data_IF_951579262452
#
_entry.id   IF_951579262452
#
_cell.length_a   1.000
_cell.length_b   1.000
_cell.length_c   1.000
_cell.angle_alpha   90.00
_cell.angle_beta   90.00
_cell.angle_gamma   90.00
#
_symmetry.space_group_name_H-M   'P 1'
#
loop_
_entity.id
_entity.type
_entity.pdbx_description
1 polymer ?
#
# COMPACT_ATOMS: atom_id res chain seq x y z
N UNK A 1 8.81 -25.50 11.84
CA UNK A 1 10.17 -24.99 10.88
C UNK A 1 10.02 -23.92 10.26
N UNK A 2 9.84 -22.59 10.57
CA UNK A 2 9.36 -21.33 10.24
C UNK A 2 10.32 -20.70 9.13
N UNK A 3 10.36 -21.62 7.86
CA UNK A 3 10.77 -21.25 6.57
C UNK A 3 11.25 -19.44 6.34
N UNK A 4 12.43 -19.34 5.95
CA UNK A 4 12.24 -17.91 5.43
C UNK A 4 11.51 -17.77 4.51
N UNK A 5 10.63 -16.04 4.18
CA UNK A 5 10.05 -15.81 3.49
C UNK A 5 10.68 -15.44 1.97
N UNK A 6 10.64 -15.96 1.05
CA UNK A 6 11.63 -15.44 -0.28
C UNK A 6 10.77 -15.10 -1.15
N UNK A 7 10.48 -14.01 -2.14
CA UNK A 7 9.72 -13.57 -2.70
C UNK A 7 10.70 -13.29 -4.36
N UNK A 8 10.24 -13.57 -5.49
CA UNK A 8 10.76 -13.24 -6.62
C UNK A 8 9.52 -12.37 -7.66
N UNK A 9 9.92 -10.83 -7.55
CA UNK A 9 8.99 -10.48 -8.96
C UNK A 9 9.71 -10.48 -10.00
N UNK A 10 8.87 -10.97 -11.17
CA UNK A 10 9.50 -11.54 -12.33
C UNK A 10 8.75 -9.74 -13.20
N UNK A 11 9.01 -9.84 -14.70
CA UNK A 11 8.49 -9.32 -15.56
C UNK A 11 8.24 -7.60 -15.24
N UNK A 12 8.60 -7.43 -14.10
CA UNK A 12 8.49 -5.57 -13.62
C UNK A 12 9.52 -4.32 -14.65
N UNK A 13 8.96 -3.13 -14.97
CA UNK A 13 10.16 -2.43 -15.50
C UNK A 13 9.90 -1.51 -14.30
N UNK A 14 11.30 -0.94 -14.55
CA UNK A 14 11.48 0.28 -14.09
C UNK A 14 12.37 1.15 -14.60
N UNK A 15 12.26 2.40 -14.86
CA UNK A 15 13.05 3.24 -15.66
C UNK A 15 12.86 3.13 -17.14
N UNK A 16 11.85 2.05 -17.94
CA UNK A 16 11.74 1.87 -19.16
C UNK A 16 12.20 0.21 -19.49
N UNK A 17 13.23 0.11 -18.14
CA UNK A 17 13.79 -1.08 -18.24
C UNK A 17 12.98 -2.47 -17.67
N UNK A 18 12.88 -3.40 -18.30
CA UNK A 18 12.46 -5.07 -17.90
C UNK A 18 13.82 -5.63 -16.48
N UNK A 19 13.04 -5.41 -15.63
CA UNK A 19 13.64 -5.74 -14.31
C UNK A 19 13.07 -6.85 -13.31
N UNK A 20 13.91 -7.39 -12.60
CA UNK A 20 13.51 -8.66 -11.38
C UNK A 20 13.73 -7.74 -10.03
N UNK A 21 12.81 -7.95 -9.03
CA UNK A 21 13.30 -8.08 -7.93
C UNK A 21 12.85 -9.63 -6.78
N UNK A 22 14.22 -9.38 -5.66
CA UNK A 22 13.97 -10.45 -5.00
C UNK A 22 13.71 -9.72 -3.65
N UNK A 23 13.32 -10.37 -2.68
CA UNK A 23 13.03 -10.26 -1.22
C UNK A 23 13.47 -10.73 -0.54
N UNK A 24 14.13 -11.46 0.78
CA UNK A 24 14.20 -12.09 1.64
C UNK A 24 13.54 -11.65 3.10
N UNK A 25 12.70 -12.01 4.00
CA UNK A 25 11.96 -11.80 5.10
C UNK A 25 11.41 -10.10 5.17
N UNK A 26 11.39 -9.61 4.08
CA UNK A 26 10.33 -8.41 3.75
C UNK A 26 11.69 -7.61 3.59
N UNK A 27 12.58 -7.81 2.93
CA UNK A 27 13.67 -7.04 3.02
C UNK A 27 14.31 -7.16 1.40
N UNK A 28 13.84 -5.89 0.59
CA UNK A 28 14.90 -6.06 -0.83
C UNK A 28 16.38 -6.68 -1.23
N UNK A 29 16.89 -7.37 -1.85
CA UNK A 29 18.14 -8.22 -1.44
C UNK A 29 18.48 -7.46 -3.35
N UNK A 30 17.85 -7.74 -3.89
CA UNK A 30 18.60 -6.97 -5.22
C UNK A 30 17.18 -6.49 -6.07
N UNK A 31 17.81 -5.64 -6.91
CA UNK A 31 16.28 -5.08 -8.12
C UNK A 31 17.65 -5.07 -9.56
N UNK A 32 16.75 -5.13 -10.69
CA UNK A 32 17.44 -5.15 -11.68
C UNK A 32 17.00 -6.55 -12.80
N UNK A 33 17.80 -6.07 -14.11
CA UNK A 33 17.71 -7.17 -15.43
C UNK A 33 18.13 -8.85 -14.60
N UNK A 34 19.16 -8.81 -13.84
CA UNK A 34 19.91 -9.81 -13.21
C UNK A 34 19.73 -10.55 -12.12
N UNK A 35 18.88 -9.74 -11.51
CA UNK A 35 18.51 -9.63 -10.07
C UNK A 35 17.32 -11.32 -9.65
N UNK A 36 17.19 -12.01 -10.88
CA UNK A 36 16.17 -13.18 -10.74
C UNK A 36 17.23 -14.19 -11.25
N UNK A 37 18.50 -14.22 -11.64
CA UNK A 37 19.45 -15.39 -12.67
C UNK A 37 19.59 -16.46 -11.83
N UNK A 38 19.91 -16.35 -10.55
CA UNK A 38 20.30 -17.32 -9.37
C UNK A 38 18.63 -17.52 -9.37
N UNK A 39 18.25 -17.36 -8.82
CA UNK A 39 16.70 -18.27 -8.32
C UNK A 39 16.17 -18.77 -9.79
N UNK A 40 16.25 -17.93 -11.02
CA UNK A 40 15.63 -18.59 -11.94
C UNK A 40 16.36 -20.06 -12.27
N UNK A 41 17.61 -20.19 -11.96
CA UNK A 41 18.83 -21.07 -12.50
C UNK A 41 18.36 -22.45 -11.43
N UNK A 42 18.09 -22.03 -10.35
CA UNK A 42 18.12 -23.34 -9.36
C UNK A 42 16.37 -24.09 -9.45
N UNK A 43 15.68 -22.98 -10.02
CA UNK A 43 14.43 -23.72 -10.65
C UNK A 43 13.55 -23.16 -9.32
N UNK A 44 13.81 -22.17 -8.75
CA UNK A 44 12.87 -20.83 -7.94
C UNK A 44 12.28 -21.76 -7.02
N UNK A 45 12.39 -22.95 -6.44
CA UNK A 45 11.23 -23.36 -5.69
C UNK A 45 11.05 -23.19 -4.33
N UNK A 46 12.36 -22.79 -4.09
CA UNK A 46 11.56 -21.85 -2.56
C UNK A 46 11.21 -20.68 -2.67
N UNK A 47 10.39 -19.66 -3.84
CA UNK A 47 10.20 -18.57 -3.77
C UNK A 47 8.90 -18.53 -4.47
N UNK A 48 8.56 -17.81 -3.63
CA UNK A 48 6.87 -17.16 -3.93
C UNK A 48 7.24 -15.94 -5.04
N UNK A 49 6.63 -16.61 -6.21
CA UNK A 49 7.23 -16.18 -7.40
C UNK A 49 5.17 -14.84 -7.79
N UNK A 50 5.76 -13.69 -8.25
CA UNK A 50 5.17 -12.59 -8.60
C UNK A 50 5.40 -12.09 -10.13
N UNK A 51 4.11 -12.50 -11.08
CA UNK A 51 4.24 -11.97 -11.79
C UNK A 51 3.89 -10.62 -12.18
N UNK A 52 4.69 -9.56 -12.63
CA UNK A 52 4.16 -8.25 -12.37
C UNK A 52 3.46 -7.35 -13.52
N UNK A 53 3.11 -8.83 -14.56
CA UNK A 53 2.08 -8.32 -16.22
C UNK A 53 2.99 -7.47 -17.13
N UNK A 54 4.17 -6.92 -16.77
CA UNK A 54 4.83 -5.61 -17.90
C UNK A 54 4.57 -4.25 -16.58
N UNK A 55 3.86 -4.62 -15.39
CA UNK A 55 3.71 -3.24 -14.65
C UNK A 55 4.92 -2.29 -14.27
N UNK A 56 4.79 -1.06 -13.67
CA UNK A 56 5.32 -0.30 -13.38
C UNK A 56 5.93 -0.69 -11.65
N UNK A 57 7.15 -0.74 -11.51
CA UNK A 57 7.98 -0.85 -9.89
C UNK A 57 8.16 0.18 -9.36
N UNK A 58 7.76 0.68 -8.57
CA UNK A 58 8.25 2.07 -8.04
C UNK A 58 8.15 1.66 -6.48
N UNK A 59 8.72 2.84 -5.71
CA UNK A 59 8.48 2.78 -4.13
C UNK A 59 6.86 3.05 -4.08
N UNK A 60 6.64 2.47 -2.52
CA UNK A 60 5.43 2.67 -2.13
C UNK A 60 5.13 4.51 -1.72
N UNK A 61 3.94 4.35 -2.21
CA UNK A 61 3.64 6.08 -2.20
C UNK A 61 3.24 5.97 -0.35
N UNK A 62 3.80 6.76 0.10
CA UNK A 62 3.71 7.87 1.44
C UNK A 62 3.00 8.91 1.69
N UNK A 63 1.84 8.43 2.58
CA UNK A 63 1.21 9.39 2.86
C UNK A 63 1.42 10.19 3.85
N UNK A 64 2.26 11.36 3.91
CA UNK A 64 2.55 12.34 4.91
C UNK A 64 1.63 12.95 5.87
N UNK A 65 0.19 12.97 5.86
CA UNK A 65 -0.64 13.58 6.66
C UNK A 65 -2.17 12.89 6.62
N UNK A 66 -3.16 12.94 7.66
CA UNK A 66 -4.26 11.93 6.91
C UNK A 66 -5.45 11.49 8.14
N UNK A 67 -6.29 12.00 8.21
CA UNK A 67 -7.53 11.24 9.17
C UNK A 67 -8.10 10.78 8.70
N UNK A 68 -8.15 9.50 8.83
CA UNK A 68 -8.46 7.87 8.18
C UNK A 68 -9.82 7.60 8.33
N UNK A 69 -10.22 7.77 9.86
CA UNK A 69 -11.61 7.53 9.84
C UNK A 69 -12.22 8.56 9.24
N UNK A 70 -12.12 9.43 8.82
CA UNK A 70 -13.13 10.94 8.63
C UNK A 70 -13.68 10.15 6.61
N UNK A 71 -12.87 9.40 6.37
CA UNK A 71 -13.54 8.40 5.00
C UNK A 71 -15.29 8.51 5.18
N UNK A 72 -15.65 7.97 6.36
CA UNK A 72 -16.88 7.78 6.64
C UNK A 72 -17.66 9.29 6.56
N UNK A 73 -17.40 10.37 6.60
CA UNK A 73 -17.55 11.80 6.46
C UNK A 73 -17.22 12.46 4.86
N UNK A 74 -17.41 11.35 3.48
CA UNK A 74 -16.34 11.73 2.60
C UNK A 74 -17.82 12.12 2.03
N UNK A 75 -18.09 13.44 1.49
CA UNK A 75 -19.34 14.48 1.19
C UNK A 75 -19.88 15.13 2.06
N UNK A 76 -19.68 15.05 3.02
CA UNK A 76 -20.26 15.88 4.58
C UNK A 76 -19.43 17.23 4.77
N UNK A 77 -20.09 18.21 4.44
CA UNK A 77 -19.58 19.81 4.63
C UNK A 77 -19.23 20.31 3.45
N UNK A 78 -19.64 19.68 2.32
CA UNK A 78 -18.76 20.44 0.94
C UNK A 78 -19.07 22.19 1.01
N UNK A 79 -18.44 22.40 0.45
CA UNK A 79 -18.59 24.19 0.09
C UNK A 79 -18.53 25.11 1.52
N UNK A 80 -18.12 24.37 2.45
CA UNK A 80 -18.01 25.65 3.49
C UNK A 80 -16.34 26.04 3.43
N UNK A 81 -16.30 27.62 4.50
CA UNK A 81 -15.41 27.87 4.57
C UNK A 81 -14.47 27.45 5.76
N UNK A 82 -13.70 27.00 6.08
CA UNK A 82 -12.76 26.07 7.06
C UNK A 82 -13.58 26.21 8.76
N UNK A 83 -13.58 27.54 9.00
CA UNK A 83 -14.07 27.73 10.44
C UNK A 83 -15.45 27.04 10.24
N UNK A 84 -16.45 26.85 9.23
CA UNK A 84 -17.94 27.04 9.42
C UNK A 84 -17.76 25.21 9.11
N UNK A 85 -16.96 24.84 8.35
CA UNK A 85 -17.06 23.21 8.25
C UNK A 85 -16.68 22.92 9.47
N UNK A 86 -15.55 23.10 10.03
CA UNK A 86 -14.55 22.43 11.40
C UNK A 86 -15.95 22.61 12.28
N UNK A 87 -16.59 23.75 12.83
CA UNK A 87 -18.09 23.85 13.81
C UNK A 87 -18.88 23.90 13.43
N UNK A 88 -19.36 23.92 12.43
CA UNK A 88 -20.85 23.38 11.83
C UNK A 88 -20.79 22.28 11.13
N UNK A 89 -20.08 21.20 10.76
CA UNK A 89 -20.24 20.24 10.15
C UNK A 89 -19.40 19.21 10.85
N UNK A 90 -18.34 19.13 11.13
CA UNK A 90 -17.22 18.18 11.52
C UNK A 90 -17.35 17.70 12.98
N UNK A 91 -17.13 18.50 13.55
CA UNK A 91 -17.00 18.54 15.08
C UNK A 91 -18.56 18.18 15.47
N UNK A 92 -19.23 18.24 14.95
CA UNK A 92 -20.63 18.05 15.76
C UNK A 92 -20.81 16.70 15.51
N UNK A 93 -20.18 16.03 14.09
CA UNK A 93 -20.12 14.75 13.98
C UNK A 93 -19.17 13.76 14.71
N UNK A 94 -18.36 14.14 14.46
CA UNK A 94 -16.60 14.06 15.17
C UNK A 94 -16.73 13.25 16.87
N UNK A 95 -17.61 13.89 17.74
CA UNK A 95 -18.23 13.99 18.88
C UNK A 95 -19.01 12.80 18.96
N UNK A 96 -19.99 12.76 18.15
CA UNK A 96 -20.60 11.27 18.43
C UNK A 96 -19.84 10.37 17.81
N UNK A 97 -18.58 10.02 17.65
CA UNK A 97 -17.45 8.66 17.22
C UNK A 97 -17.42 7.66 18.31
N UNK A 98 -17.89 6.51 18.09
CA UNK A 98 -17.71 5.81 19.15
C UNK A 98 -16.29 4.70 18.91
N UNK A 99 -15.67 4.13 19.51
CA UNK A 99 -14.50 3.35 19.10
C UNK A 99 -14.68 2.48 17.88
N UNK A 100 -15.91 1.88 17.48
CA UNK A 100 -15.85 0.95 16.94
C UNK A 100 -16.05 1.57 15.33
N UNK A 101 -16.67 3.02 15.26
CA UNK A 101 -16.60 3.97 13.79
C UNK A 101 -15.29 3.88 13.48
N UNK A 102 -14.28 4.49 14.74
CA UNK A 102 -13.08 4.71 13.98
C UNK A 102 -12.16 3.68 13.77
N UNK A 103 -12.56 2.27 14.40
CA UNK A 103 -11.91 1.15 13.73
C UNK A 103 -12.09 1.04 12.33
N UNK A 104 -13.67 1.07 12.17
CA UNK A 104 -14.05 0.51 10.92
C UNK A 104 -13.71 1.66 9.86
N UNK A 105 -13.62 2.74 9.97
CA UNK A 105 -13.60 4.14 9.08
C UNK A 105 -11.99 4.28 8.95
N UNK A 106 -11.33 3.83 9.61
CA UNK A 106 -9.83 3.64 9.61
C UNK A 106 -9.46 1.94 8.54
N UNK A 107 -10.15 1.49 8.71
CA UNK A 107 -9.94 0.21 8.01
C UNK A 107 -10.21 0.31 6.54
N UNK A 108 -11.36 1.02 6.52
CA UNK A 108 -12.17 1.53 5.02
C UNK A 108 -10.82 2.42 4.52
N UNK A 109 -9.97 3.20 5.00
CA UNK A 109 -9.05 4.06 4.66
C UNK A 109 -8.75 2.81 4.11
N UNK A 110 -7.50 2.25 5.21
CA UNK A 110 -6.49 1.65 5.05
C UNK A 110 -6.88 0.39 3.38
N UNK A 111 -7.96 0.13 2.82
CA UNK A 111 -8.08 -0.70 2.35
C UNK A 111 -7.84 0.15 0.88
N UNK A 112 -8.97 1.18 0.75
CA UNK A 112 -8.49 2.34 0.09
C UNK A 112 -7.38 3.00 -0.33
N UNK A 113 -6.18 2.75 0.44
CA UNK A 113 -5.29 3.50 0.51
C UNK A 113 -4.36 2.02 -0.61
N UNK A 114 -4.39 0.41 -0.26
CA UNK A 114 -4.31 -0.42 -1.07
C UNK A 114 -4.49 -0.75 -2.44
N UNK A 115 -5.66 -0.32 -2.52
CA UNK A 115 -6.52 -0.56 -4.09
C UNK A 115 -6.00 0.51 -5.24
#
# INVERSE_FOLDING_TARGET
MSGHRRLLVTNATLDGERVYLTALDGVITAIGPDAGSGVTQTGGHDFETLDAGGGILCPPLVNGHTHAAMTLFRGHGDDLPLMRWLTEAIWPVEAKLEPDDVYWGTRLACLEMIR
#
